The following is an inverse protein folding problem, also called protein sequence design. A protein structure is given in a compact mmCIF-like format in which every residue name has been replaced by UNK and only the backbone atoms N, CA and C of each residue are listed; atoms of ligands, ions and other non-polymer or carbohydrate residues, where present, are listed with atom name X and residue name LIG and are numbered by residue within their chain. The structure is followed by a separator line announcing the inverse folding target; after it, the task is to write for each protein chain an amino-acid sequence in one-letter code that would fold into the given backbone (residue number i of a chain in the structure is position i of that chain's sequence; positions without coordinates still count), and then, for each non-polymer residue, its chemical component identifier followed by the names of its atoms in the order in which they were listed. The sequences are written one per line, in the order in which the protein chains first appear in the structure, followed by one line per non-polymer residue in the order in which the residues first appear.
data_IF_353091038989
#
_entry.id   IF_353091038989
#
_cell.length_a   1.000
_cell.length_b   1.000
_cell.length_c   1.000
_cell.angle_alpha   90.00
_cell.angle_beta   90.00
_cell.angle_gamma   90.00
#
_symmetry.space_group_name_H-M   'P 1'
#
loop_
_entity.id
_entity.type
_entity.pdbx_description
1 polymer ?
#
# COMPACT_ATOMS: atom_id res chain seq x y z
N UNK A 1 -32.19 11.58 43.54
CA UNK A 1 -30.24 11.55 43.84
C UNK A 1 -29.82 10.16 44.52
N UNK A 2 -29.09 9.92 43.86
CA UNK A 2 -27.66 8.21 43.64
C UNK A 2 -29.03 7.38 42.96
N UNK A 3 -28.62 6.71 42.15
CA UNK A 3 -27.29 7.27 41.50
C UNK A 3 -26.97 5.19 40.90
N UNK A 4 -27.38 4.34 40.32
CA UNK A 4 -26.23 2.95 40.06
C UNK A 4 -25.79 2.83 38.70
N UNK A 5 -24.68 2.41 39.05
CA UNK A 5 -23.40 3.08 37.89
C UNK A 5 -23.72 2.04 37.10
N UNK A 6 -23.86 1.80 35.42
CA UNK A 6 -23.64 0.91 34.75
C UNK A 6 -22.28 0.33 34.55
N UNK A 7 -22.06 -1.17 35.04
CA UNK A 7 -21.02 -1.67 34.38
C UNK A 7 -21.20 -2.20 33.51
N UNK A 8 -19.87 -1.82 32.44
CA UNK A 8 -19.71 -2.25 30.90
C UNK A 8 -19.52 -4.04 31.37
N UNK A 9 -20.62 -4.59 30.45
CA UNK A 9 -20.32 -6.42 30.11
C UNK A 9 -19.97 -6.54 28.88
N UNK A 10 -18.89 -6.97 28.69
CA UNK A 10 -18.16 -7.43 27.22
C UNK A 10 -19.44 -8.84 26.59
N UNK A 11 -19.75 -8.09 25.49
CA UNK A 11 -20.99 -9.18 24.91
C UNK A 11 -20.14 -10.79 24.38
N UNK A 12 -18.91 -10.96 25.20
CA UNK A 12 -18.35 -12.25 24.85
C UNK A 12 -18.75 -13.39 25.31
N UNK A 13 -19.05 -13.19 26.82
CA UNK A 13 -20.08 -14.15 27.96
C UNK A 13 -20.90 -14.68 27.91
N UNK A 14 -22.00 -13.89 26.88
CA UNK A 14 -23.34 -14.41 26.73
C UNK A 14 -23.69 -15.74 26.21
N UNK A 15 -22.58 -15.98 24.82
CA UNK A 15 -23.20 -16.91 23.80
C UNK A 15 -22.64 -18.37 24.13
N UNK A 16 -21.33 -18.64 25.32
CA UNK A 16 -21.22 -20.18 26.12
C UNK A 16 -22.34 -20.47 26.81
N UNK A 17 -22.79 -19.48 27.45
CA UNK A 17 -23.40 -19.62 28.82
C UNK A 17 -24.77 -20.01 28.45
N UNK A 18 -25.33 -19.78 27.75
CA UNK A 18 -26.65 -20.13 27.09
C UNK A 18 -26.46 -21.47 26.30
N UNK A 19 -25.45 -22.02 25.88
CA UNK A 19 -25.71 -23.55 25.29
C UNK A 19 -25.77 -24.26 26.82
N UNK A 20 -24.15 -23.87 27.41
CA UNK A 20 -24.65 -25.13 28.42
C UNK A 20 -26.12 -25.16 29.60
N UNK A 21 -26.48 -24.00 29.72
CA UNK A 21 -27.93 -23.83 30.25
C UNK A 21 -29.09 -24.53 29.48
N UNK A 22 -28.58 -25.08 28.43
CA UNK A 22 -29.98 -25.68 27.90
C UNK A 22 -29.55 -27.79 27.56
N UNK A 23 -28.62 -27.77 28.75
CA UNK A 23 -28.72 -29.34 28.54
C UNK A 23 -29.25 -29.69 30.03
N UNK A 24 -29.73 -28.71 31.03
CA UNK A 24 -30.19 -28.64 32.94
C UNK A 24 -31.67 -28.12 32.60
N UNK A 25 -32.27 -28.54 32.20
CA UNK A 25 -33.94 -27.67 32.99
C UNK A 25 -34.45 -28.78 33.40
N UNK A 26 -34.60 -29.98 34.65
CA UNK A 26 -35.27 -30.51 35.62
C UNK A 26 -37.16 -29.85 34.72
N UNK A 27 -37.61 -31.18 34.47
CA UNK A 27 -38.91 -31.13 34.17
C UNK A 27 -40.12 -30.44 35.19
N UNK A 28 -40.35 -29.58 34.81
CA UNK A 28 -41.95 -28.76 35.30
C UNK A 28 -42.99 -29.23 34.96
N UNK A 29 -43.86 -29.54 35.83
CA UNK A 29 -45.45 -29.95 35.82
C UNK A 29 -45.87 -28.61 35.36
N UNK A 30 -46.56 -29.08 34.15
CA UNK A 30 -48.11 -28.28 33.19
C UNK A 30 -47.90 -27.64 32.17
N UNK A 31 -48.81 -28.83 30.94
CA UNK A 31 -48.88 -28.54 29.72
C UNK A 31 -47.82 -29.15 29.22
N UNK A 32 -48.33 -30.19 28.09
CA UNK A 32 -48.02 -31.10 27.34
C UNK A 32 -45.75 -31.30 27.33
N UNK A 33 -45.51 -31.99 27.44
CA UNK A 33 -44.21 -32.49 27.30
C UNK A 33 -43.90 -32.26 25.73
N UNK A 34 -43.46 -31.64 25.07
CA UNK A 34 -43.61 -31.85 23.75
C UNK A 34 -42.24 -33.30 23.21
N UNK A 35 -42.77 -34.04 22.76
CA UNK A 35 -41.95 -35.31 22.48
C UNK A 35 -40.62 -34.86 22.51
N UNK A 36 -39.26 -35.77 23.00
CA UNK A 36 -38.26 -35.26 22.78
C UNK A 36 -36.79 -35.67 21.24
N UNK A 37 -38.35 -35.85 20.06
CA UNK A 37 -37.93 -36.30 19.02
C UNK A 37 -38.54 -34.86 18.11
N UNK A 38 -39.71 -34.30 18.26
CA UNK A 38 -40.13 -32.99 18.30
C UNK A 38 -39.36 -31.67 18.66
N UNK A 39 -39.01 -31.73 19.25
CA UNK A 39 -37.99 -30.96 19.90
C UNK A 39 -36.52 -30.64 19.46
N UNK A 40 -36.47 -31.69 19.13
CA UNK A 40 -35.25 -31.67 18.18
C UNK A 40 -35.49 -31.20 16.70
N UNK A 41 -36.35 -31.68 16.30
CA UNK A 41 -36.88 -31.35 14.75
C UNK A 41 -37.23 -29.97 14.68
N UNK A 42 -37.55 -29.27 15.60
CA UNK A 42 -38.12 -28.14 16.23
C UNK A 42 -36.62 -27.25 16.14
N UNK A 43 -35.74 -27.67 16.90
CA UNK A 43 -34.25 -26.59 17.00
C UNK A 43 -33.27 -27.28 15.81
N UNK A 44 -33.50 -27.72 15.10
CA UNK A 44 -33.01 -28.71 13.83
C UNK A 44 -33.64 -26.80 12.55
N UNK A 45 -34.93 -27.06 12.81
CA UNK A 45 -35.51 -26.40 11.90
C UNK A 45 -35.39 -24.82 11.87
N UNK A 46 -35.16 -24.34 13.32
CA UNK A 46 -34.89 -23.12 13.68
C UNK A 46 -33.31 -22.75 13.56
N UNK A 47 -32.40 -23.35 13.50
CA UNK A 47 -30.85 -23.55 13.11
C UNK A 47 -30.61 -23.51 11.45
N UNK A 48 -31.47 -24.06 10.81
CA UNK A 48 -31.30 -24.11 9.60
C UNK A 48 -32.04 -22.99 9.21
N UNK A 49 -33.19 -22.47 9.40
CA UNK A 49 -33.74 -20.87 9.09
C UNK A 49 -32.57 -20.08 9.01
N UNK A 50 -32.02 -20.29 10.51
CA UNK A 50 -31.03 -19.04 10.50
C UNK A 50 -29.73 -19.12 9.96
N UNK A 51 -29.03 -20.01 9.66
CA UNK A 51 -27.81 -20.32 8.34
C UNK A 51 -28.44 -19.49 7.04
N UNK A 52 -29.47 -20.43 6.47
CA UNK A 52 -30.43 -19.70 5.42
C UNK A 52 -30.39 -18.08 5.71
N UNK A 53 -31.03 -17.58 6.62
CA UNK A 53 -31.03 -16.08 6.89
C UNK A 53 -29.44 -15.56 6.97
N UNK A 54 -28.39 -15.94 7.45
CA UNK A 54 -27.11 -16.23 7.75
C UNK A 54 -26.32 -15.26 6.11
N UNK A 55 -26.78 -16.65 5.23
CA UNK A 55 -26.28 -16.60 3.84
C UNK A 55 -27.03 -15.84 2.84
N UNK A 56 -28.25 -15.27 3.27
CA UNK A 56 -28.95 -14.62 2.27
C UNK A 56 -28.69 -12.79 3.18
N UNK A 57 -28.55 -12.68 4.40
CA UNK A 57 -27.72 -11.37 4.87
C UNK A 57 -26.45 -10.94 4.10
N UNK A 58 -25.95 -12.22 3.74
CA UNK A 58 -23.90 -11.75 3.29
C UNK A 58 -23.69 -12.20 2.02
N UNK A 59 -24.65 -12.43 1.13
CA UNK A 59 -24.89 -12.27 -0.15
C UNK A 59 -25.16 -10.65 -0.45
N UNK A 60 -26.64 -10.38 0.40
CA UNK A 60 -26.80 -8.56 0.18
C UNK A 60 -25.88 -8.08 0.87
N UNK A 61 -25.02 -8.11 1.97
CA UNK A 61 -24.12 -7.06 2.36
C UNK A 61 -23.11 -7.31 0.79
N UNK A 62 -22.79 -8.51 0.20
CA UNK A 62 -21.24 -8.16 -0.71
C UNK A 62 -22.01 -7.20 -2.14
N UNK A 63 -23.40 -7.67 -2.73
CA UNK A 63 -24.24 -7.10 -3.21
C UNK A 63 -24.27 -5.10 -2.98
N UNK A 64 -24.52 -5.31 -1.72
CA UNK A 64 -24.35 -3.54 -1.61
C UNK A 64 -22.91 -3.25 -1.31
N UNK A 65 -21.85 -4.15 -1.28
CA UNK A 65 -20.65 -3.78 -1.27
C UNK A 65 -20.03 -3.23 -2.88
N UNK A 66 -20.56 -4.10 -3.65
CA UNK A 66 -19.97 -3.94 -4.70
C UNK A 66 -21.13 -2.63 -5.62
N UNK A 67 -22.34 -2.42 -5.61
CA UNK A 67 -22.80 -0.98 -5.71
C UNK A 67 -22.19 -0.02 -5.19
N UNK A 68 -21.41 0.02 -3.99
CA UNK A 68 -20.78 1.30 -3.37
C UNK A 68 -19.34 1.46 -4.05
N UNK A 69 -18.83 0.54 -4.80
CA UNK A 69 -17.34 0.51 -5.83
C UNK A 69 -18.25 0.79 -7.25
N UNK A 70 -19.17 0.63 -7.60
CA UNK A 70 -20.08 0.97 -9.04
C UNK A 70 -20.05 1.85 -9.78
N UNK A 71 -20.31 2.83 -8.43
CA UNK A 71 -20.45 4.49 -7.96
C UNK A 71 -18.92 4.89 -8.19
N UNK A 72 -17.97 4.39 -8.12
CA UNK A 72 -16.67 5.07 -7.85
C UNK A 72 -15.51 4.35 -9.34
N UNK A 73 -15.97 3.31 -9.75
CA UNK A 73 -15.34 2.08 -10.22
C UNK A 73 -15.55 1.71 -11.62
N UNK A 74 -14.45 2.07 -12.86
CA UNK A 74 -14.66 1.22 -13.84
C UNK A 74 -13.97 0.10 -14.13
N UNK A 75 -15.10 -0.78 -14.74
CA UNK A 75 -14.33 -2.65 -15.15
C UNK A 75 -13.02 -2.24 -16.44
N UNK A 76 -12.15 -2.92 -16.08
CA UNK A 76 -10.63 -2.99 -16.48
C UNK A 76 -10.58 -3.34 -18.03
N UNK A 77 -12.42 -4.03 -18.44
CA UNK A 77 -12.60 -4.43 -19.84
C UNK A 77 -13.09 -2.91 -20.68
N UNK A 78 -13.38 -2.35 -19.33
CA UNK A 78 -14.61 -0.64 -19.75
C UNK A 78 -13.42 0.19 -19.96
N UNK A 79 -11.97 0.18 -19.34
CA UNK A 79 -10.98 1.07 -19.57
C UNK A 79 -11.04 1.30 -21.06
N UNK A 80 -10.84 2.73 -21.72
CA UNK A 80 -10.41 2.71 -23.29
C UNK A 80 -8.61 3.13 -22.89
N UNK A 81 -8.24 3.39 -24.42
CA UNK A 81 -7.34 3.45 -24.10
C UNK A 81 -6.64 4.89 -24.03
N UNK A 82 -7.88 6.06 -24.40
CA UNK A 82 -7.84 7.49 -23.65
C UNK A 82 -7.97 7.20 -22.04
N UNK A 83 -8.75 6.65 -21.72
CA UNK A 83 -8.56 6.71 -20.18
C UNK A 83 -6.87 6.15 -19.98
N UNK A 84 -6.24 5.67 -20.02
CA UNK A 84 -5.18 4.58 -19.89
C UNK A 84 -4.07 6.03 -19.76
N UNK A 85 -4.25 6.57 -21.26
CA UNK A 85 -3.82 8.32 -21.59
C UNK A 85 -3.93 9.03 -20.38
N UNK A 86 -5.04 8.93 -20.08
CA UNK A 86 -5.18 10.02 -18.83
C UNK A 86 -4.92 9.69 -17.38
N UNK A 87 -4.42 8.63 -17.20
CA UNK A 87 -4.17 8.23 -16.01
C UNK A 87 -2.42 7.91 -16.05
N UNK A 88 -2.00 7.45 -17.39
CA UNK A 88 -0.31 7.12 -17.77
C UNK A 88 0.28 8.48 -17.45
N UNK A 89 1.03 8.51 -16.41
CA UNK A 89 2.16 9.41 -16.39
C UNK A 89 3.09 9.05 -17.64
N UNK A 90 3.18 10.63 -18.55
CA UNK A 90 3.32 10.49 -19.61
C UNK A 90 5.10 9.52 -19.63
N UNK A 91 5.24 8.81 -20.47
CA UNK A 91 6.48 8.47 -20.59
C UNK A 91 7.61 8.85 -20.44
N UNK A 92 8.28 9.50 -19.51
CA UNK A 92 9.17 10.36 -19.39
C UNK A 92 10.42 10.12 -20.07
N UNK A 93 10.73 9.73 -21.02
CA UNK A 93 12.26 9.57 -22.04
C UNK A 93 12.77 10.40 -21.34
N UNK A 94 14.18 9.16 -20.76
CA UNK A 94 15.35 10.28 -20.37
C UNK A 94 15.80 11.44 -21.15
N UNK A 95 16.20 12.64 -20.87
CA UNK A 95 16.77 13.78 -21.85
C UNK A 95 18.68 13.15 -21.98
N UNK A 96 19.27 12.59 -21.26
CA UNK A 96 20.62 12.11 -21.61
C UNK A 96 20.88 10.92 -20.68
N UNK A 97 21.44 9.97 -21.20
CA UNK A 97 21.87 8.74 -20.69
C UNK A 97 24.13 9.00 -19.88
N UNK A 98 24.05 8.77 -18.77
CA UNK A 98 25.85 8.40 -18.45
C UNK A 98 26.14 7.50 -17.96
N UNK A 99 26.90 6.79 -18.71
CA UNK A 99 27.89 5.50 -18.50
C UNK A 99 28.64 5.61 -16.93
N UNK A 100 28.75 4.78 -16.19
CA UNK A 100 29.98 5.04 -15.20
C UNK A 100 29.68 3.36 -14.85
N UNK A 101 31.22 3.07 -14.54
CA UNK A 101 31.71 1.73 -14.38
C UNK A 101 30.66 1.23 -15.99
N UNK A 102 29.56 0.23 -15.42
CA UNK A 102 28.84 -1.17 -16.10
C UNK A 102 27.80 -0.71 -15.91
N UNK A 103 27.30 0.64 -15.63
CA UNK A 103 25.95 0.53 -15.27
C UNK A 103 25.41 2.46 -16.19
N UNK A 104 24.33 2.06 -16.98
CA UNK A 104 23.63 3.53 -17.91
C UNK A 104 22.73 4.56 -16.91
N UNK A 105 22.90 5.41 -16.66
CA UNK A 105 22.54 6.28 -15.37
C UNK A 105 21.56 7.43 -16.53
N UNK A 106 19.94 7.16 -16.46
CA UNK A 106 19.17 8.09 -17.22
C UNK A 106 19.08 9.64 -16.14
N UNK A 107 19.21 10.20 -16.75
CA UNK A 107 18.68 12.17 -16.25
C UNK A 107 17.99 12.07 -17.33
N UNK A 108 16.73 12.56 -16.43
CA UNK A 108 15.01 13.24 -17.33
C UNK A 108 15.25 14.54 -17.25
N UNK A 109 15.61 15.29 -16.65
CA UNK A 109 15.86 17.21 -16.86
C UNK A 109 16.39 17.40 -17.64
N UNK A 110 16.10 18.20 -19.12
CA UNK A 110 16.83 18.83 -20.10
C UNK A 110 17.66 19.62 -19.79
N UNK A 111 17.77 20.39 -18.53
CA UNK A 111 18.97 21.66 -18.48
C UNK A 111 19.62 20.76 -17.65
N UNK A 112 19.87 19.80 -16.48
CA UNK A 112 20.68 18.92 -16.16
C UNK A 112 21.27 18.06 -17.00
N UNK A 113 20.74 17.34 -18.16
CA UNK A 113 21.58 16.15 -18.70
C UNK A 113 22.46 17.69 -19.75
N UNK A 114 21.88 18.41 -20.02
CA UNK A 114 22.80 19.64 -20.73
C UNK A 114 24.01 19.91 -20.48
N UNK A 115 24.08 20.70 -19.12
CA UNK A 115 24.97 20.56 -18.23
C UNK A 115 25.62 19.74 -17.58
N UNK A 116 25.29 18.46 -17.48
CA UNK A 116 26.18 16.99 -16.78
C UNK A 116 26.98 16.77 -18.01
N UNK A 117 26.42 16.95 -19.64
CA UNK A 117 27.33 16.95 -20.84
C UNK A 117 27.99 17.68 -21.12
N UNK A 118 28.70 19.06 -20.49
CA UNK A 118 29.15 19.89 -20.40
C UNK A 118 30.37 19.95 -19.44
N UNK A 119 30.19 19.12 -18.66
CA UNK A 119 31.16 18.66 -17.49
C UNK A 119 32.23 17.63 -17.83
N UNK A 120 33.53 17.73 -17.66
CA UNK A 120 34.37 16.64 -17.79
C UNK A 120 33.82 15.52 -17.18
N UNK A 121 34.51 14.00 -17.56
CA UNK A 121 34.05 12.88 -17.68
C UNK A 121 34.94 12.93 -15.98
N UNK A 122 35.46 13.13 -15.48
CA UNK A 122 35.95 12.90 -14.03
C UNK A 122 35.31 13.61 -13.14
N UNK A 123 34.37 14.92 -13.37
CA UNK A 123 33.92 15.68 -12.84
C UNK A 123 32.40 15.20 -12.17
N UNK A 124 32.16 14.83 -13.79
CA UNK A 124 30.58 14.08 -14.24
C UNK A 124 30.57 12.83 -13.57
N UNK A 125 31.34 11.79 -13.11
CA UNK A 125 31.82 10.27 -12.66
C UNK A 125 31.01 10.93 -11.39
N UNK A 126 32.21 11.87 -10.62
CA UNK A 126 32.15 12.28 -9.30
C UNK A 126 30.34 12.86 -8.90
N UNK A 127 29.85 13.39 -9.55
CA UNK A 127 28.93 14.19 -9.20
C UNK A 127 27.78 12.83 -9.24
N UNK A 128 27.90 11.96 -10.35
CA UNK A 128 26.50 10.59 -10.38
C UNK A 128 26.78 9.93 -9.09
N UNK A 129 28.45 9.32 -9.03
CA UNK A 129 28.48 8.95 -8.08
C UNK A 129 27.94 9.22 -6.56
N UNK A 130 28.04 10.30 -6.35
CA UNK A 130 28.23 10.97 -5.07
C UNK A 130 26.67 11.41 -4.70
N UNK A 131 25.33 11.64 -5.89
CA UNK A 131 24.08 11.97 -5.81
C UNK A 131 23.18 11.14 -6.41
N UNK A 132 23.57 10.29 -7.30
CA UNK A 132 22.78 8.94 -7.74
C UNK A 132 23.11 7.67 -6.99
N UNK A 133 24.23 7.62 -6.88
CA UNK A 133 24.64 6.34 -6.78
C UNK A 133 25.04 6.60 -4.72
N UNK A 134 25.25 7.38 -4.22
CA UNK A 134 25.29 7.58 -2.85
C UNK A 134 26.51 7.05 -2.56
N UNK A 135 27.40 7.17 -3.35
CA UNK A 135 28.99 6.80 -2.47
C UNK A 135 29.57 8.13 -1.51
N UNK A 136 30.43 8.13 -0.78
CA UNK A 136 30.56 8.98 -0.09
C UNK A 136 32.33 9.41 -0.60
N UNK A 137 33.20 10.12 -0.27
CA UNK A 137 33.87 10.50 -0.79
C UNK A 137 35.35 9.94 -1.07
N UNK A 138 35.47 8.90 0.12
CA UNK A 138 36.26 7.36 0.10
C UNK A 138 35.84 6.79 -0.68
N UNK A 139 35.07 6.15 -0.93
CA UNK A 139 34.20 5.13 -1.76
C UNK A 139 34.70 5.77 -3.07
N UNK A 140 34.26 6.62 -3.80
CA UNK A 140 34.31 7.53 -4.89
C UNK A 140 36.25 7.29 -5.03
N UNK A 141 37.00 7.97 -4.14
CA UNK A 141 38.47 8.04 -4.18
C UNK A 141 38.65 6.52 -4.26
N UNK A 142 38.44 5.51 -3.89
CA UNK A 142 38.99 3.96 -3.55
C UNK A 142 38.22 3.74 -5.42
N UNK A 143 36.95 4.30 -5.46
CA UNK A 143 36.49 3.81 -7.03
C UNK A 143 37.49 4.12 -8.02
N UNK A 144 37.46 5.57 -8.01
CA UNK A 144 38.33 6.07 -9.55
C UNK A 144 40.27 6.27 -9.23
N UNK A 145 40.24 5.78 -8.09
CA UNK A 145 41.87 5.27 -8.20
C UNK A 145 42.68 6.45 -7.28
N UNK A 146 41.68 7.92 -6.46
CA UNK A 146 42.55 9.43 -6.09
C UNK A 146 42.67 9.66 -5.15
N UNK A 147 43.30 10.16 -4.37
CA UNK A 147 43.42 11.24 -3.03
C UNK A 147 41.84 11.46 -3.05
N UNK A 148 41.24 11.69 -1.84
CA UNK A 148 39.51 11.81 -1.08
C UNK A 148 39.80 13.59 -1.03
N UNK A 149 41.14 13.99 -1.12
CA UNK A 149 41.04 15.33 -1.17
C UNK A 149 40.77 15.89 -2.74
N UNK A 150 40.98 14.83 -3.45
CA UNK A 150 41.06 15.61 -4.99
C UNK A 150 39.57 15.21 -5.38
N UNK A 151 38.77 14.08 -4.68
CA UNK A 151 37.41 13.85 -5.38
C UNK A 151 36.73 14.76 -4.43
N UNK A 152 37.15 15.54 -3.47
CA UNK A 152 36.17 16.69 -2.88
C UNK A 152 36.37 17.67 -3.88
N UNK A 153 37.64 18.67 -3.72
CA UNK A 153 37.65 19.27 -4.67
C UNK A 153 37.08 19.04 -6.06
N UNK A 154 37.45 18.16 -6.76
CA UNK A 154 36.35 17.92 -8.14
C UNK A 154 35.14 17.87 -7.85
N UNK A 155 34.34 17.33 -6.52
CA UNK A 155 32.77 17.41 -6.31
C UNK A 155 32.28 19.24 -6.44
N UNK A 156 33.05 19.74 -5.48
CA UNK A 156 32.96 20.98 -5.25
C UNK A 156 32.56 21.63 -6.59
N UNK A 157 34.42 21.81 -7.53
CA UNK A 157 34.23 22.75 -8.71
C UNK A 157 33.05 21.71 -9.97
N UNK A 158 32.96 20.91 -9.62
CA UNK A 158 32.03 20.16 -10.65
C UNK A 158 30.47 20.74 -10.20
N UNK A 159 29.99 21.05 -8.55
CA UNK A 159 29.08 21.73 -8.36
C UNK A 159 28.92 23.15 -8.97
N UNK A 160 29.87 24.01 -8.86
CA UNK A 160 30.03 25.27 -8.88
C UNK A 160 29.60 25.31 -10.16
N UNK A 161 30.65 24.49 -11.47
CA UNK A 161 30.59 24.33 -12.86
C UNK A 161 29.10 24.22 -13.08
N UNK A 162 28.18 22.83 -12.53
CA UNK A 162 26.91 22.90 -12.87
C UNK A 162 26.09 24.13 -12.75
N UNK A 163 25.69 24.81 -11.63
CA UNK A 163 25.45 26.26 -11.09
C UNK A 163 25.26 27.02 -12.24
N UNK A 164 26.63 27.15 -12.61
CA UNK A 164 26.37 28.26 -13.76
C UNK A 164 26.59 27.91 -15.11
N UNK A 165 26.37 26.61 -15.75
CA UNK A 165 25.90 26.24 -16.32
C UNK A 165 24.53 25.79 -16.96
N UNK A 166 23.69 25.44 -15.83
CA UNK A 166 21.85 25.79 -15.32
C UNK A 166 21.23 26.82 -15.39
N UNK A 167 22.26 28.11 -14.98
CA UNK A 167 22.00 29.33 -14.80
C UNK A 167 21.92 30.12 -16.31
N UNK A 168 23.18 29.66 -17.44
CA UNK A 168 23.36 29.76 -18.52
C UNK A 168 22.28 29.17 -19.27
N UNK A 169 21.41 28.20 -18.99
CA UNK A 169 20.70 26.99 -20.02
C UNK A 169 19.04 27.72 -19.24
N UNK A 170 18.44 28.37 -18.08
CA UNK A 170 17.21 28.91 -17.81
C UNK A 170 16.90 30.17 -18.47
#
# INVERSE_FOLDING_TARGET
MKGEKRKNFSGKTWFFSHLEAAVYIEGKKGGETMPPLEYQQSCEKRFAAFCVGAIEKAAQNAFRELHRYSDREVSLSDITENDIYLIAEPEMFPSGWFRIANTDVPIYHPTLAAALEQLKYRQRSIILLYYIFGYTDLEIADFLEMAKSTVQYNRQAALDNLRDLMEEFS
#
